data_IF_439801712148
#
_entry.id   IF_439801712148
#
_cell.length_a   1.000
_cell.length_b   1.000
_cell.length_c   1.000
_cell.angle_alpha   90.00
_cell.angle_beta   90.00
_cell.angle_gamma   90.00
#
_symmetry.space_group_name_H-M   'P 1'
#
loop_
_entity.id
_entity.type
_entity.pdbx_description
1 polymer ?
#
# COMPACT_ATOMS: atom_id res chain seq x y z
N UNK A 1 -15.93 3.46 11.28
CA UNK A 1 -16.56 3.44 10.05
C UNK A 1 -16.46 2.46 9.29
N UNK A 2 -17.09 1.02 8.95
CA UNK A 2 -17.26 0.01 8.11
C UNK A 2 -17.91 0.19 6.80
N UNK A 3 -17.55 0.84 5.91
CA UNK A 3 -18.06 0.74 4.53
C UNK A 3 -18.40 -0.18 3.31
N UNK A 4 -19.35 -0.95 3.29
CA UNK A 4 -19.60 -2.23 2.34
C UNK A 4 -18.57 -1.93 1.30
N UNK A 5 -19.31 -0.79 0.41
CA UNK A 5 -18.51 -0.35 -0.77
C UNK A 5 -16.78 -0.35 -0.78
N UNK A 6 -16.23 0.34 0.46
CA UNK A 6 -15.11 0.29 0.78
C UNK A 6 -14.05 -1.27 0.53
N UNK A 7 -15.22 -2.06 1.48
CA UNK A 7 -14.63 -3.68 1.35
C UNK A 7 -14.76 -4.19 -0.26
N UNK A 8 -16.30 -4.04 -0.73
CA UNK A 8 -16.30 -4.60 -2.12
C UNK A 8 -15.37 -3.85 -2.91
N UNK A 9 -14.47 -2.42 -2.79
CA UNK A 9 -13.38 -1.84 -3.95
C UNK A 9 -12.46 -2.52 -3.48
N UNK A 10 -12.11 -2.88 -2.09
CA UNK A 10 -10.43 -3.71 -1.83
C UNK A 10 -10.77 -4.64 -2.66
N UNK A 11 -11.59 -5.84 -2.55
CA UNK A 11 -11.92 -7.20 -3.03
C UNK A 11 -11.20 -7.04 -4.34
N UNK A 12 -12.19 -6.32 -4.99
CA UNK A 12 -11.86 -5.82 -6.27
C UNK A 12 -10.58 -5.66 -6.60
N UNK A 13 -9.98 -4.62 -6.12
CA UNK A 13 -8.46 -4.47 -6.33
C UNK A 13 -7.97 -5.66 -5.73
N UNK A 14 -8.15 -6.80 -4.89
CA UNK A 14 -7.40 -7.78 -4.68
C UNK A 14 -7.15 -8.84 -6.06
N UNK A 15 -8.74 -9.09 -6.66
CA UNK A 15 -8.77 -9.68 -7.74
C UNK A 15 -8.19 -9.32 -9.33
N UNK A 16 -7.80 -7.67 -9.49
CA UNK A 16 -7.42 -7.19 -10.37
C UNK A 16 -5.40 -7.32 -10.06
N UNK A 17 -4.82 -7.72 -8.87
CA UNK A 17 -3.78 -8.11 -8.61
C UNK A 17 -3.68 -9.06 -8.53
N UNK A 18 -4.50 -10.25 -8.94
CA UNK A 18 -4.07 -11.44 -9.15
C UNK A 18 -4.00 -11.57 -9.97
N UNK A 19 -4.88 -11.17 -10.93
CA UNK A 19 -5.14 -10.89 -12.55
C UNK A 19 -3.95 -9.90 -12.94
N UNK A 20 -3.08 -9.60 -12.89
CA UNK A 20 -2.03 -9.01 -13.48
C UNK A 20 -0.89 -9.54 -13.42
N UNK A 21 -0.53 -11.05 -12.55
CA UNK A 21 0.16 -11.91 -12.40
C UNK A 21 0.09 -13.03 -13.49
N UNK A 22 -0.74 -12.95 -14.81
CA UNK A 22 -1.11 -13.93 -15.16
C UNK A 22 -0.78 -13.00 -16.75
N UNK A 23 -0.48 -14.05 -17.64
CA UNK A 23 0.29 -13.36 -18.83
C UNK A 23 -0.68 -12.70 -19.57
N UNK A 24 -0.87 -11.43 -19.44
CA UNK A 24 -1.68 -10.48 -20.09
C UNK A 24 -1.11 -9.84 -21.32
N UNK A 25 -2.07 -9.31 -22.38
CA UNK A 25 -1.73 -8.93 -23.49
C UNK A 25 -1.28 -7.14 -22.81
N UNK A 26 -0.11 -6.86 -23.37
CA UNK A 26 0.87 -5.78 -22.90
C UNK A 26 -0.21 -4.13 -22.19
N UNK A 27 -1.08 -4.41 -23.64
CA UNK A 27 -2.10 -3.10 -22.97
C UNK A 27 -2.78 -3.24 -21.99
N UNK A 28 -3.58 -4.56 -21.32
CA UNK A 28 -4.48 -4.94 -20.41
C UNK A 28 -3.47 -4.95 -19.15
N UNK A 29 -2.24 -5.38 -18.62
CA UNK A 29 -1.35 -5.19 -18.46
C UNK A 29 -0.94 -4.08 -17.55
N UNK A 30 -0.89 -2.99 -18.95
CA UNK A 30 -0.54 -1.42 -18.53
C UNK A 30 -1.71 -0.78 -17.92
N UNK A 31 -2.73 -1.33 -18.23
CA UNK A 31 -4.10 -0.55 -17.55
C UNK A 31 -4.15 -1.09 -16.01
N UNK A 32 -4.23 -2.28 -15.94
CA UNK A 32 -4.20 -2.93 -14.41
C UNK A 32 -3.82 -2.15 -13.70
N UNK A 33 -1.85 -2.08 -14.12
CA UNK A 33 -1.13 -2.09 -13.51
C UNK A 33 -0.99 -0.04 -13.07
N UNK A 34 -1.77 0.49 -13.56
CA UNK A 34 -2.13 1.84 -13.62
C UNK A 34 -3.12 2.54 -13.14
N UNK A 35 -3.69 1.55 -12.20
CA UNK A 35 -5.00 1.75 -11.56
C UNK A 35 -4.88 0.83 -9.89
N UNK A 36 -4.98 -0.57 -10.29
CA UNK A 36 -4.80 -1.38 -8.70
C UNK A 36 -3.80 -1.03 -7.99
N UNK A 37 -2.44 -0.48 -8.03
CA UNK A 37 -2.12 -0.24 -6.96
C UNK A 37 -2.44 1.41 -6.72
N UNK A 38 -1.92 2.43 -7.36
CA UNK A 38 -3.24 3.96 -6.99
C UNK A 38 -4.33 3.70 -6.14
N UNK A 39 -5.43 2.91 -7.06
CA UNK A 39 -6.38 2.75 -5.84
C UNK A 39 -6.17 2.39 -4.30
N UNK A 40 -5.43 1.21 -3.75
CA UNK A 40 -5.16 0.78 -2.48
C UNK A 40 -4.37 1.69 -1.79
N UNK A 41 -3.37 2.48 -2.46
CA UNK A 41 -3.17 4.02 -1.62
C UNK A 41 -4.10 4.74 -1.54
N UNK A 42 -4.81 5.04 -2.29
CA UNK A 42 -6.13 6.08 -2.09
C UNK A 42 -7.05 5.65 -0.90
N UNK A 43 -7.30 4.38 -0.89
CA UNK A 43 -8.09 3.45 0.01
C UNK A 43 -7.90 3.73 1.42
N UNK A 44 -6.37 3.43 1.74
CA UNK A 44 -5.55 3.56 2.94
C UNK A 44 -5.65 4.78 3.24
N UNK A 45 -5.61 5.86 2.07
CA UNK A 45 -5.23 7.14 2.80
C UNK A 45 -7.04 7.79 2.70
N UNK A 46 -7.98 7.35 2.76
CA UNK A 46 -9.64 7.53 2.92
C UNK A 46 -9.92 7.29 4.47
N UNK A 47 -9.07 5.64 4.79
CA UNK A 47 -9.34 5.49 6.09
C UNK A 47 -8.52 5.86 6.87
N UNK A 48 -7.58 6.69 6.56
CA UNK A 48 -6.45 7.36 7.59
C UNK A 48 -7.15 8.46 8.37
N UNK A 49 -7.03 8.18 9.45
CA UNK A 49 -7.15 9.75 10.80
C UNK A 49 -6.47 9.76 11.56
N UNK A 50 -6.21 11.12 10.98
CA UNK A 50 -5.04 11.97 11.41
C UNK A 50 -5.31 12.49 13.30
N UNK A 51 -6.45 12.79 13.41
CA UNK A 51 -7.50 12.80 14.56
C UNK A 51 -6.80 11.95 16.01
N UNK A 52 -7.02 10.97 15.44
CA UNK A 52 -6.45 9.18 16.33
C UNK A 52 -4.60 9.45 16.84
N UNK A 53 -3.98 10.11 15.91
CA UNK A 53 -2.55 10.19 16.43
C UNK A 53 -2.14 11.21 16.06
N UNK A 54 -2.73 12.71 16.73
CA UNK A 54 -2.34 14.13 16.86
C UNK A 54 -1.53 14.62 17.89
N UNK A 55 -1.33 13.07 18.89
CA UNK A 55 -1.02 13.42 20.32
C UNK A 55 0.59 13.00 20.57
N UNK A 56 0.60 11.99 19.37
CA UNK A 56 2.25 11.07 20.04
C UNK A 56 2.46 10.35 18.10
N UNK A 57 3.61 11.00 17.99
CA UNK A 57 4.19 10.28 16.34
C UNK A 57 4.78 9.24 17.04
N UNK A 58 5.43 9.13 17.85
CA UNK A 58 5.94 7.33 18.46
C UNK A 58 4.75 6.23 18.32
N UNK A 59 3.48 6.64 18.93
CA UNK A 59 2.39 5.75 18.84
C UNK A 59 1.81 5.52 17.50
N UNK A 60 1.81 6.64 16.75
CA UNK A 60 1.48 6.09 15.31
C UNK A 60 2.49 5.44 14.77
N UNK A 61 3.81 5.85 15.21
CA UNK A 61 5.02 4.70 14.41
C UNK A 61 4.75 3.65 14.86
N UNK A 62 4.59 3.13 15.73
CA UNK A 62 4.89 2.08 16.50
C UNK A 62 3.46 1.32 16.05
N UNK A 63 2.37 1.57 16.13
CA UNK A 63 1.58 0.89 15.91
C UNK A 63 1.36 0.77 14.06
N UNK A 64 1.79 1.18 12.87
CA UNK A 64 1.91 0.71 11.90
C UNK A 64 3.06 0.24 11.54
N UNK A 65 4.03 0.38 12.21
CA UNK A 65 5.40 -1.04 12.06
C UNK A 65 4.53 -2.46 12.44
N UNK A 66 3.77 -2.39 13.77
CA UNK A 66 3.41 -3.50 14.48
C UNK A 66 2.71 -3.87 13.14
N UNK A 67 1.41 -3.44 12.17
CA UNK A 67 0.84 -3.51 11.56
C UNK A 67 1.16 -3.69 9.87
N UNK A 68 2.24 -3.40 9.41
CA UNK A 68 2.78 -3.51 8.09
C UNK A 68 3.83 -4.03 8.35
N UNK A 69 4.96 -3.92 8.73
CA UNK A 69 6.64 -4.17 9.25
C UNK A 69 6.26 -5.49 9.33
N UNK A 70 5.97 -6.17 10.86
CA UNK A 70 5.56 -7.13 11.37
C UNK A 70 5.56 -8.74 10.49
N UNK A 71 3.49 -8.28 9.83
CA UNK A 71 3.34 -9.24 8.69
C UNK A 71 4.11 -8.65 7.42
N UNK A 72 4.79 -7.95 7.01
CA UNK A 72 5.90 -8.46 6.19
C UNK A 72 6.59 -9.33 6.50
N UNK A 73 7.51 -9.04 7.41
CA UNK A 73 8.67 -10.48 7.87
C UNK A 73 7.77 -11.75 7.88
N UNK A 74 6.95 -11.51 8.51
CA UNK A 74 6.03 -12.89 8.92
C UNK A 74 5.86 -13.74 7.16
N UNK A 75 5.98 -12.43 6.53
CA UNK A 75 5.17 -13.64 5.20
C UNK A 75 6.46 -13.80 4.36
N UNK A 76 7.65 -12.71 4.86
CA UNK A 76 8.86 -12.87 4.19
C UNK A 76 9.50 -14.38 4.54
N UNK A 77 9.70 -14.89 5.65
CA UNK A 77 9.39 -15.96 6.98
C UNK A 77 9.09 -17.01 6.06
N UNK A 78 7.58 -17.14 6.17
CA UNK A 78 6.87 -18.08 5.60
C UNK A 78 7.29 -18.76 4.14
N UNK A 79 7.47 -17.53 3.43
CA UNK A 79 8.07 -17.73 1.93
C UNK A 79 9.01 -18.26 1.82
N UNK A 80 10.21 -17.64 2.59
CA UNK A 80 11.58 -18.92 2.73
C UNK A 80 11.11 -20.06 3.33
N UNK A 81 10.78 -20.14 4.47
CA UNK A 81 10.52 -21.64 4.72
C UNK A 81 9.72 -22.91 3.99
N UNK A 82 8.49 -21.95 2.88
CA UNK A 82 8.27 -22.70 2.04
C UNK A 82 9.01 -23.28 1.14
N UNK A 83 9.84 -22.37 0.40
CA UNK A 83 10.77 -23.00 -0.86
C UNK A 83 11.61 -23.62 -0.08
N UNK A 84 12.24 -23.31 0.99
CA UNK A 84 13.09 -23.97 1.50
C UNK A 84 12.49 -26.08 1.84
N UNK A 85 11.23 -26.02 2.00
CA UNK A 85 10.37 -27.30 2.48
C UNK A 85 10.36 -28.20 0.92
N UNK A 86 9.74 -26.87 -0.04
CA UNK A 86 10.30 -27.80 -1.63
C UNK A 86 11.18 -28.11 -1.90
N UNK A 87 12.43 -27.86 -1.55
CA UNK A 87 13.66 -28.03 -2.33
C UNK A 87 14.28 -29.31 -1.68
N UNK A 88 13.90 -29.60 -0.13
CA UNK A 88 14.23 -30.89 0.34
C UNK A 88 13.53 -31.59 0.42
N UNK A 89 12.29 -31.56 0.06
CA UNK A 89 11.33 -32.40 0.00
C UNK A 89 10.43 -33.45 -1.47
N UNK A 90 11.12 -32.16 -2.24
CA UNK A 90 10.37 -32.12 -3.77
C UNK A 90 11.11 -32.71 -4.82
N UNK A 91 12.72 -31.89 -4.69
CA UNK A 91 13.92 -32.21 -5.31
C UNK A 91 15.12 -32.46 -4.64
N UNK A 92 15.38 -33.52 -4.08
CA UNK A 92 17.02 -33.20 -3.15
C UNK A 92 17.86 -33.46 -4.28
N UNK A 93 19.00 -32.21 -4.42
CA UNK A 93 20.37 -32.32 -5.45
C UNK A 93 19.73 -32.01 -6.49
N UNK A 94 18.57 -31.73 -6.38
CA UNK A 94 18.75 -30.31 -8.10
C UNK A 94 17.93 -29.16 -7.20
N UNK A 95 19.24 -28.34 -6.88
CA UNK A 95 18.92 -26.79 -6.59
C UNK A 95 17.86 -25.82 -7.43
N UNK A 96 16.89 -26.24 -8.37
CA UNK A 96 16.69 -25.53 -9.36
C UNK A 96 15.78 -24.47 -9.28
N UNK A 97 15.45 -24.38 -7.59
CA UNK A 97 15.19 -22.96 -7.19
C UNK A 97 16.02 -21.92 -6.98
N UNK A 98 16.17 -20.85 -7.80
CA UNK A 98 17.63 -19.73 -7.58
C UNK A 98 17.36 -19.55 -6.23
N UNK A 99 15.98 -19.60 -5.70
CA UNK A 99 15.81 -18.69 -4.08
C UNK A 99 17.09 -19.20 -3.47
N UNK A 100 17.93 -20.25 -3.49
CA UNK A 100 18.68 -20.31 -2.41
C UNK A 100 20.50 -20.35 -3.49
N UNK A 101 20.36 -20.31 -4.51
CA UNK A 101 21.67 -19.78 -5.32
C UNK A 101 22.11 -18.86 -5.42
N UNK A 102 21.80 -17.50 -4.64
CA UNK A 102 22.55 -16.43 -4.00
C UNK A 102 23.00 -16.59 -2.79
N UNK A 103 24.01 -15.63 -2.76
CA UNK A 103 24.84 -16.01 -1.10
C UNK A 103 23.51 -16.07 0.01
N UNK A 104 23.83 -16.45 1.12
CA UNK A 104 22.42 -16.30 2.33
C UNK A 104 22.60 -14.61 2.76
N UNK A 105 23.53 -14.24 2.17
CA UNK A 105 23.75 -12.41 2.32
C UNK A 105 22.95 -11.84 1.64
N UNK A 106 23.12 -12.09 0.71
CA UNK A 106 22.14 -11.65 -0.38
C UNK A 106 20.56 -11.75 -0.18
N UNK A 107 20.32 -13.04 0.12
CA UNK A 107 18.94 -13.42 0.37
C UNK A 107 18.54 -12.37 1.63
N UNK A 108 19.72 -12.52 2.71
CA UNK A 108 19.08 -11.38 4.12
C UNK A 108 18.66 -9.81 3.31
N UNK A 109 19.85 -9.57 2.62
CA UNK A 109 19.80 -8.32 2.34
C UNK A 109 18.59 -7.69 1.40
N UNK A 110 17.92 -8.53 0.32
CA UNK A 110 17.06 -8.79 -0.28
C UNK A 110 15.81 -8.43 0.49
N UNK A 111 15.88 -9.39 1.86
CA UNK A 111 14.61 -9.40 2.60
C UNK A 111 14.90 -7.75 3.43
N UNK A 112 15.80 -7.55 3.90
CA UNK A 112 15.86 -6.28 4.42
C UNK A 112 15.48 -5.22 4.02
N UNK A 113 16.40 -4.97 2.49
CA UNK A 113 16.10 -3.57 1.83
C UNK A 113 14.63 -3.56 0.97
N UNK A 114 13.83 -4.74 1.19
CA UNK A 114 12.62 -4.84 0.47
C UNK A 114 12.86 -4.94 -1.30
N UNK A 115 13.84 -5.25 -1.56
CA UNK A 115 14.52 -5.25 -3.35
C UNK A 115 14.84 -6.75 -3.23
N UNK A 116 14.77 -6.68 -5.18
CA UNK A 116 15.60 -7.79 -5.07
C UNK A 116 14.80 -8.91 -5.34
N UNK A 117 15.57 -10.47 -5.75
CA UNK A 117 14.74 -11.19 -6.66
C UNK A 117 13.91 -11.82 -5.23
N UNK A 118 14.10 -12.18 -4.27
CA UNK A 118 13.65 -12.64 -2.71
C UNK A 118 12.26 -11.95 -2.77
N UNK A 119 11.42 -10.79 -3.08
CA UNK A 119 10.46 -9.89 -3.55
C UNK A 119 9.91 -10.67 -4.67
N UNK A 120 10.83 -11.09 -5.50
CA UNK A 120 10.41 -11.34 -6.92
C UNK A 120 9.24 -12.76 -6.66
N UNK A 121 9.92 -13.59 -5.25
CA UNK A 121 8.87 -14.50 -5.50
C UNK A 121 7.36 -14.70 -4.43
N UNK A 122 7.73 -13.08 -3.91
CA UNK A 122 5.79 -12.92 -3.23
C UNK A 122 6.09 -11.53 -3.26
N UNK A 123 5.71 -11.04 -4.75
CA UNK A 123 5.57 -9.26 -4.83
C UNK A 123 4.85 -9.15 -4.37
N UNK A 124 3.55 -9.47 -4.01
CA UNK A 124 2.84 -8.38 -3.13
C UNK A 124 3.19 -7.64 -1.58
N UNK A 125 4.46 -8.37 -1.14
CA UNK A 125 4.93 -7.71 -0.29
C UNK A 125 5.65 -6.52 -0.07
N UNK A 126 6.15 -6.22 -1.34
CA UNK A 126 6.28 -4.91 -1.60
C UNK A 126 5.85 -3.58 -1.14
N UNK A 127 4.11 -3.69 -1.65
CA UNK A 127 3.18 -2.94 -0.65
C UNK A 127 3.30 -2.73 0.35
N UNK A 128 3.43 -3.32 1.23
CA UNK A 128 3.44 -3.36 2.90
C UNK A 128 4.31 -2.31 3.40
N UNK A 129 5.61 -2.40 2.71
CA UNK A 129 7.03 -1.78 3.58
C UNK A 129 7.00 -0.05 2.73
N UNK A 130 6.40 0.27 1.28
CA UNK A 130 5.99 1.36 1.35
C UNK A 130 4.89 1.99 1.41
N UNK A 131 3.53 0.95 1.52
CA UNK A 131 2.70 1.82 2.55
C UNK A 131 2.94 2.47 3.81
N UNK A 132 3.81 1.77 4.66
CA UNK A 132 4.43 1.94 5.82
C UNK A 132 5.27 3.12 5.47
N UNK A 133 6.28 3.42 4.37
CA UNK A 133 6.99 5.21 4.17
C UNK A 133 5.62 6.09 4.08
N UNK A 134 4.94 5.84 2.48
CA UNK A 134 4.13 6.52 2.35
C UNK A 134 3.14 7.26 3.57
N UNK A 135 2.71 6.60 4.71
CA UNK A 135 1.84 6.86 5.68
C UNK A 135 3.19 7.57 6.87
N UNK A 136 4.02 7.48 7.02
CA UNK A 136 4.97 8.12 7.36
C UNK A 136 5.38 9.17 6.91
N UNK A 137 5.42 9.34 5.61
CA UNK A 137 5.70 10.59 4.86
C UNK A 137 4.26 12.01 4.83
N UNK A 138 3.19 11.36 4.63
CA UNK A 138 1.61 11.64 4.31
C UNK A 138 1.52 12.22 6.41
N UNK A 139 1.65 11.26 7.16
CA UNK A 139 1.82 12.43 8.57
C UNK A 139 2.84 13.05 8.85
N UNK A 140 3.48 13.33 8.41
CA UNK A 140 4.53 14.62 8.25
C UNK A 140 4.12 15.69 7.77
N UNK A 141 3.77 15.84 6.29
CA UNK A 141 3.56 16.36 5.95
C UNK A 141 1.61 17.29 6.73
N UNK A 142 1.25 16.01 7.29
CA UNK A 142 -0.24 16.58 7.47
C UNK A 142 0.08 17.35 8.86
N UNK A 143 1.10 16.64 9.81
CA UNK A 143 1.03 17.23 11.05
C UNK A 143 1.42 18.53 11.03
N UNK A 144 2.54 19.03 9.68
CA UNK A 144 2.56 20.74 9.56
C UNK A 144 1.42 21.58 8.50
N UNK A 145 0.73 20.60 8.13
CA UNK A 145 -0.32 21.48 6.97
C UNK A 145 -1.66 21.25 7.31
N UNK A 146 -2.08 19.89 7.94
CA UNK A 146 -3.29 19.59 8.18
C UNK A 146 -4.66 20.45 7.66
N UNK A 147 -4.72 21.22 8.78
CA UNK A 147 -6.00 22.64 8.68
C UNK A 147 -5.71 24.33 7.48
N UNK A 148 -4.54 23.53 6.63
CA UNK A 148 -4.87 24.02 5.26
C UNK A 148 -4.45 23.17 3.80
N UNK A 149 -5.40 22.83 3.78
CA UNK A 149 -5.61 21.86 2.39
C UNK A 149 -4.85 22.00 1.46
N UNK A 150 -4.89 22.90 0.85
CA UNK A 150 -4.41 23.71 -0.42
C UNK A 150 -2.11 23.44 -0.12
N UNK A 151 -2.16 24.04 1.35
CA UNK A 151 -0.60 23.72 1.07
C UNK A 151 -0.17 22.44 1.19
N UNK A 152 -0.98 21.66 1.99
CA UNK A 152 -0.83 19.47 2.15
C UNK A 152 -1.01 18.94 0.09
N UNK A 153 -2.10 19.90 -0.26
CA UNK A 153 -2.24 19.57 -2.03
C UNK A 153 -0.89 19.74 -2.28
N UNK A 154 -0.96 21.25 -2.24
CA UNK A 154 0.72 21.48 -2.86
C UNK A 154 2.16 20.63 -2.44
N UNK A 155 2.15 20.60 -1.77
CA UNK A 155 3.98 19.98 -0.95
C UNK A 155 3.88 18.51 -1.48
N UNK A 156 2.61 17.78 -1.05
CA UNK A 156 2.55 16.58 -1.80
C UNK A 156 2.74 16.36 -3.10
N UNK A 157 1.85 17.31 -4.39
CA UNK A 157 2.18 17.49 -5.20
C UNK A 157 3.92 17.55 -6.09
N UNK A 158 4.18 18.30 -4.93
CA UNK A 158 5.66 18.36 -5.04
C UNK A 158 6.85 17.05 -4.62
N UNK A 159 6.36 16.55 -3.85
CA UNK A 159 6.85 15.05 -3.51
C UNK A 159 6.91 14.68 -4.49
N UNK A 160 5.43 14.24 -5.37
CA UNK A 160 5.28 13.42 -6.45
C UNK A 160 5.63 13.54 -7.47
N UNK A 161 6.24 15.02 -7.97
CA UNK A 161 6.83 15.37 -9.16
C UNK A 161 8.29 14.86 -9.05
N UNK A 162 8.86 15.00 -7.83
CA UNK A 162 9.97 14.71 -7.24
C UNK A 162 10.32 13.13 -7.39
N UNK A 163 9.06 12.12 -6.78
CA UNK A 163 9.53 11.15 -6.96
C UNK A 163 9.73 10.53 -8.08
N UNK A 164 8.34 10.80 -9.06
CA UNK A 164 8.41 10.64 -10.84
C UNK A 164 9.75 11.03 -11.49
N UNK A 165 10.62 12.52 -10.97
CA UNK A 165 11.80 12.77 -11.87
C UNK A 165 12.53 11.76 -11.08
N UNK A 166 12.72 10.72 -10.07
CA UNK A 166 13.87 10.00 -9.09
C UNK A 166 13.47 8.77 -10.10
N UNK A 167 12.10 8.45 -10.20
CA UNK A 167 12.35 7.35 -11.38
C UNK A 167 12.17 6.78 -12.43
N UNK A 168 12.67 8.66 -12.91
CA UNK A 168 13.17 8.22 -14.55
C UNK A 168 14.73 8.70 -14.47
N UNK A 169 15.47 9.55 -13.62
CA UNK A 169 16.81 9.80 -13.90
C UNK A 169 17.36 8.84 -12.78
N UNK A 170 16.90 8.14 -12.10
CA UNK A 170 17.30 7.63 -11.25
C UNK A 170 17.38 5.86 -11.31
N UNK A 171 18.29 5.23 -11.71
CA UNK A 171 18.43 3.76 -11.90
C UNK A 171 18.52 2.95 -10.89
N UNK A 172 18.36 4.09 -9.12
CA UNK A 172 18.50 2.89 -7.72
C UNK A 172 17.27 3.00 -7.73
N UNK A 173 16.65 1.82 -6.90
CA UNK A 173 15.72 1.64 -6.21
C UNK A 173 15.86 1.94 -4.42
N UNK A 174 15.12 2.91 -4.04
CA UNK A 174 15.40 3.17 -2.51
C UNK A 174 14.79 1.64 -1.67
N UNK A 175 15.05 1.69 -0.56
CA UNK A 175 15.25 0.68 0.50
C UNK A 175 13.28 0.68 0.62
N UNK A 176 12.88 -0.45 1.03
CA UNK A 176 11.27 -0.44 1.28
C UNK A 176 10.57 0.39 0.02
N UNK A 177 10.78 0.65 -0.82
CA UNK A 177 10.26 0.97 -2.02
C UNK A 177 10.20 2.72 -1.96
N UNK A 178 10.86 3.52 -1.06
CA UNK A 178 10.69 4.58 -0.05
C UNK A 178 10.38 5.93 -1.85
N UNK A 179 11.34 4.95 -2.86
CA UNK A 179 11.02 6.01 -4.03
C UNK A 179 9.74 5.77 -4.45
N UNK A 180 9.41 5.02 -4.66
CA UNK A 180 8.07 4.67 -4.80
C UNK A 180 6.85 5.65 -3.97
N UNK A 181 7.65 5.37 -2.72
CA UNK A 181 6.19 6.01 -1.80
C UNK A 181 6.05 7.83 -2.02
N UNK A 182 7.20 8.25 -2.38
CA UNK A 182 7.15 9.48 -2.95
C UNK A 182 5.98 10.00 -3.78
N UNK A 183 5.88 8.86 -5.17
CA UNK A 183 5.11 9.34 -5.75
C UNK A 183 3.04 8.55 -5.18
N UNK A 184 3.53 7.11 -4.65
CA UNK A 184 2.19 7.01 -3.82
C UNK A 184 1.29 7.74 -2.68
N UNK A 185 2.60 9.32 -1.97
CA UNK A 185 2.03 9.98 -1.20
C UNK A 185 0.57 10.57 -1.97
N UNK A 186 0.80 11.24 -3.30
CA UNK A 186 -0.12 11.98 -3.87
C UNK A 186 -1.50 11.24 -3.94
N UNK A 187 -1.69 9.91 -4.27
CA UNK A 187 -2.78 8.91 -4.09
C UNK A 187 -3.48 9.41 -2.45
N UNK A 188 -2.73 8.86 -1.29
CA UNK A 188 -2.54 8.26 -0.37
C UNK A 188 -3.28 10.04 0.27
N UNK A 189 -2.96 11.09 -0.09
CA UNK A 189 -3.29 12.37 0.16
C UNK A 189 -4.63 12.63 -0.49
N UNK A 190 -5.05 12.29 -1.36
CA UNK A 190 -6.24 12.37 -2.76
C UNK A 190 -7.52 11.77 -1.50
N UNK A 191 -7.08 10.26 -1.41
CA UNK A 191 -7.90 9.65 -0.70
C UNK A 191 -8.33 10.30 0.94
N UNK A 192 -7.19 10.66 1.56
CA UNK A 192 -7.69 11.09 2.66
C UNK A 192 -8.24 12.32 2.92
N UNK A 193 -8.13 13.70 1.87
CA UNK A 193 -8.72 14.37 1.22
C UNK A 193 -10.23 14.34 0.75
N UNK A 194 -10.50 13.66 -0.23
CA UNK A 194 -11.90 13.23 -0.45
C UNK A 194 -12.66 12.48 0.54
N UNK A 195 -12.00 11.95 1.71
CA UNK A 195 -12.93 12.30 2.94
C UNK A 195 -13.65 12.99 3.44
N UNK A 196 -13.02 13.92 3.00
CA UNK A 196 -13.96 15.40 3.68
C UNK A 196 -14.88 15.58 2.98
N UNK A 197 -15.04 15.62 1.68
CA UNK A 197 -16.09 15.15 1.40
C UNK A 197 -17.38 14.12 1.71
N UNK A 198 -16.87 13.13 1.93
CA UNK A 198 -17.74 11.96 2.26
C UNK A 198 -18.55 12.12 3.59
N UNK A 199 -17.90 12.73 4.61
CA UNK A 199 -18.44 12.64 6.13
C UNK A 199 -19.29 13.50 6.46
N UNK A 200 -19.82 14.73 5.65
CA UNK A 200 -20.66 15.60 5.50
C UNK A 200 -21.76 14.94 4.59
N UNK A 201 -21.66 14.23 3.69
CA UNK A 201 -22.64 13.39 2.50
C UNK A 201 -22.95 12.64 3.70
N UNK A 202 -22.68 11.36 4.19
CA UNK A 202 -22.90 10.24 4.90
C UNK A 202 -23.51 10.84 6.48
N UNK A 203 -23.13 11.74 7.04
CA UNK A 203 -24.25 12.48 7.85
C UNK A 203 -25.32 13.20 7.37
N UNK A 204 -25.72 13.43 6.26
CA UNK A 204 -27.31 14.08 5.68
C UNK A 204 -28.12 12.60 5.26
N UNK A 205 -27.17 11.43 4.90
CA UNK A 205 -27.83 10.31 4.84
C UNK A 205 -28.29 9.38 6.42
N UNK A 206 -27.46 9.47 7.36
CA UNK A 206 -27.79 8.88 8.41
C UNK A 206 -29.33 9.97 9.24
N UNK A 207 -28.90 11.05 8.83
CA UNK A 207 -30.05 12.28 9.17
C UNK A 207 -31.22 12.41 8.43
N UNK A 208 -31.31 11.49 7.66
CA UNK A 208 -32.54 11.76 6.46
C UNK A 208 -33.67 10.80 7.49
N UNK A 209 -34.89 11.37 8.16
CA UNK A 209 -35.58 10.30 8.70
C UNK A 209 -36.24 9.32 7.77
N UNK A 210 -36.30 8.31 8.56
CA UNK A 210 -37.43 7.25 7.76
C UNK A 210 -38.36 7.41 7.27
N UNK A 211 -38.37 8.35 6.67
CA UNK A 211 -39.82 8.66 6.09
C UNK A 211 -40.99 7.92 5.35
N UNK A 212 -41.77 7.28 5.90
CA UNK A 212 -42.96 6.86 5.33
C UNK A 212 -42.65 5.40 4.36
N UNK A 213 -42.53 4.03 4.55
CA UNK A 213 -43.37 3.16 4.52
C UNK A 213 -44.76 3.29 4.91
N UNK A 214 -45.76 3.54 4.91
CA UNK A 214 -47.00 3.73 5.47
C UNK A 214 -47.70 2.59 4.62
N UNK A 215 -47.78 1.15 5.38
CA UNK A 215 -48.69 -0.06 5.03
C UNK A 215 -49.81 0.97 4.03
N UNK A 216 -49.75 0.00 2.45
CA UNK A 216 -50.94 1.33 1.67
C UNK A 216 -52.11 0.02 2.44
N UNK A 217 -53.60 0.23 2.56
CA UNK A 217 -54.31 -0.10 3.46
C UNK A 217 -55.36 -1.47 2.36
#
# INVERSE_FOLDING_TARGET
MRLQWIDALKGIGIILVVFSHHKLPVALDTYIFSFHMPLFFFISGLLFDFGKYTSSAAKFVKKRFRSLIIPYFGFALLTCLFYLLLDIWYQPGITNIDFFKDSPAENIHSIVYALGPMISYNPPLWFLTCLFITELLFYGFAKRYYAEPGKLMFWLTVVGVLGYLYSVYVPFRLPWNADVALTAVVFYGAGNLFKKFLEPEERKLLEKPKASLSPQP
#
